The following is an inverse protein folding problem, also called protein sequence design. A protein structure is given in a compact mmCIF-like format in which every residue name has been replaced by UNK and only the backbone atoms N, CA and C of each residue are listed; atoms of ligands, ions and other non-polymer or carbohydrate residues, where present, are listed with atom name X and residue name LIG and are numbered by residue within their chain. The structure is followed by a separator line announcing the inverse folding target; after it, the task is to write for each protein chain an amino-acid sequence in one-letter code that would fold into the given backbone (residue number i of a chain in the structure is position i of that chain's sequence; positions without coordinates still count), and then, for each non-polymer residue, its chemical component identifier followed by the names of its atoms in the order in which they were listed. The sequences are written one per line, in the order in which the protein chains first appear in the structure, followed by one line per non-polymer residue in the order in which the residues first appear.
data_IF_542988339575
#
_entry.id   IF_542988339575
#
_cell.length_a   1.000
_cell.length_b   1.000
_cell.length_c   1.000
_cell.angle_alpha   90.00
_cell.angle_beta   90.00
_cell.angle_gamma   90.00
#
_symmetry.space_group_name_H-M   'P 1'
#
loop_
_entity.id
_entity.type
_entity.pdbx_description
1 polymer ?
#
# COMPACT_ATOMS: atom_id res chain seq x y z
N UNK A 1 -7.77 -5.28 -0.83
CA UNK A 1 -8.05 -6.50 -1.09
C UNK A 1 -6.68 -7.11 0.08
N UNK A 2 -7.06 -7.93 0.95
CA UNK A 2 -6.15 -9.22 1.50
C UNK A 2 -6.03 -10.20 1.21
N UNK A 3 -4.70 -10.76 0.50
CA UNK A 3 -4.81 -12.12 -0.23
C UNK A 3 -4.01 -13.16 1.12
N UNK A 4 -3.58 -12.24 1.98
CA UNK A 4 -2.88 -12.82 3.57
C UNK A 4 -2.99 -12.43 4.77
N UNK A 5 -2.80 -12.88 5.46
CA UNK A 5 -2.70 -12.22 7.17
C UNK A 5 -1.75 -10.69 6.93
N UNK A 6 -2.21 -9.71 6.77
CA UNK A 6 -1.10 -8.61 6.64
C UNK A 6 -0.26 -8.25 7.90
N UNK A 7 -0.70 -9.19 8.92
CA UNK A 7 -0.25 -9.04 10.90
C UNK A 7 1.15 -9.55 10.58
N UNK A 8 1.38 -10.53 9.77
CA UNK A 8 2.73 -11.03 9.39
C UNK A 8 3.94 -10.63 9.17
N UNK A 9 3.39 -9.64 8.43
CA UNK A 9 4.37 -8.47 7.57
C UNK A 9 4.77 -7.35 8.51
N UNK A 10 3.57 -7.36 9.21
CA UNK A 10 4.19 -6.02 10.33
C UNK A 10 4.74 -5.85 11.25
N UNK A 11 5.73 -4.86 11.85
CA UNK A 11 6.57 -5.09 13.00
C UNK A 11 6.51 -5.66 14.25
N UNK A 12 6.85 -6.25 15.03
CA UNK A 12 6.58 -6.23 16.56
C UNK A 12 6.11 -4.97 17.50
N UNK A 13 5.58 -5.52 18.21
CA UNK A 13 5.02 -4.07 18.98
C UNK A 13 6.18 -3.57 19.64
N UNK A 14 6.15 -2.26 19.51
CA UNK A 14 6.63 -1.19 19.81
C UNK A 14 8.36 -0.67 19.11
N UNK A 15 8.39 -1.65 17.65
CA UNK A 15 9.35 -1.04 16.68
C UNK A 15 8.97 0.17 15.92
N UNK A 16 7.69 0.20 15.63
CA UNK A 16 7.45 1.29 14.83
C UNK A 16 6.10 2.10 15.58
N UNK A 17 5.97 3.29 15.00
CA UNK A 17 5.13 4.21 15.49
C UNK A 17 3.97 4.52 14.48
N UNK A 18 4.16 4.26 13.45
CA UNK A 18 3.34 4.24 12.06
C UNK A 18 4.10 3.20 10.93
N UNK A 19 3.38 2.56 10.50
CA UNK A 19 3.64 1.53 9.50
C UNK A 19 2.42 1.96 8.12
N UNK A 20 3.38 2.28 7.15
CA UNK A 20 2.25 2.74 5.89
C UNK A 20 2.88 2.06 4.22
N UNK A 21 1.70 2.51 3.74
CA UNK A 21 1.86 1.61 2.39
C UNK A 21 2.23 2.54 1.29
N UNK A 22 2.95 2.07 0.64
CA UNK A 22 3.30 3.63 -0.64
C UNK A 22 3.03 3.40 -2.10
N UNK A 23 2.80 4.30 -2.61
CA UNK A 23 2.66 4.11 -4.26
C UNK A 23 3.45 3.60 -5.24
N UNK A 24 4.85 3.81 -4.94
CA UNK A 24 6.13 3.06 -5.58
C UNK A 24 7.04 3.27 -4.05
N UNK A 25 7.54 2.06 -4.06
CA UNK A 25 8.73 1.46 -2.97
C UNK A 25 10.05 1.78 -3.96
N UNK A 26 10.51 2.27 -3.08
CA UNK A 26 11.95 2.78 -3.67
C UNK A 26 13.09 2.90 -2.03
N UNK A 27 14.32 2.91 -2.63
CA UNK A 27 15.53 2.79 -1.15
C UNK A 27 15.61 4.22 -0.56
N UNK A 28 15.38 4.77 -0.96
CA UNK A 28 15.53 6.30 -0.10
C UNK A 28 15.38 6.49 0.90
N UNK A 29 16.28 6.77 2.24
CA UNK A 29 16.31 6.22 3.42
C UNK A 29 15.62 7.91 4.52
N UNK A 30 15.35 8.78 3.12
CA UNK A 30 14.24 10.07 3.57
C UNK A 30 12.99 9.78 3.45
N UNK A 31 12.44 9.86 4.68
CA UNK A 31 10.36 9.95 4.64
C UNK A 31 9.91 10.78 3.84
N UNK A 32 10.81 12.23 3.43
CA UNK A 32 9.57 12.95 3.35
C UNK A 32 10.12 12.24 1.54
N UNK A 33 10.99 11.88 0.82
CA UNK A 33 10.71 11.20 -0.69
C UNK A 33 9.93 10.25 -0.64
N UNK A 34 9.15 9.66 0.26
CA UNK A 34 8.42 8.36 -0.11
C UNK A 34 6.93 8.89 -0.05
N UNK A 35 6.56 8.10 -1.37
CA UNK A 35 5.18 8.61 -1.61
C UNK A 35 3.70 7.60 -1.24
N UNK A 36 3.75 8.56 0.20
CA UNK A 36 2.90 8.17 0.98
C UNK A 36 1.38 7.40 0.12
N UNK A 37 0.75 6.42 0.71
CA UNK A 37 -0.71 5.60 0.14
C UNK A 37 -1.12 5.46 1.89
N UNK A 38 -2.49 6.17 2.56
CA UNK A 38 -3.27 6.14 2.91
C UNK A 38 -4.33 4.58 3.19
N UNK A 39 -4.23 4.25 1.88
CA UNK A 39 -5.12 2.68 1.56
C UNK A 39 -4.84 1.45 2.93
N UNK A 40 -3.62 1.77 3.32
CA UNK A 40 -3.04 0.91 4.47
C UNK A 40 -2.46 1.49 4.99
N UNK A 41 -2.27 1.22 6.66
CA UNK A 41 -1.60 1.76 7.71
C UNK A 41 -2.10 1.00 9.14
N UNK A 42 -0.62 0.81 9.88
CA UNK A 42 -0.75 -0.46 11.04
C UNK A 42 -0.46 1.37 12.11
N UNK A 43 -0.95 1.88 12.82
CA UNK A 43 -0.26 2.43 13.99
C UNK A 43 -0.63 2.31 15.29
N UNK A 44 0.40 2.30 16.29
CA UNK A 44 0.32 2.73 17.76
C UNK A 44 -0.12 3.62 18.28
N UNK A 45 -1.27 3.30 18.59
CA UNK A 45 -2.07 5.11 20.05
C UNK A 45 -0.53 5.21 20.37
N UNK A 46 0.00 6.30 20.85
CA UNK A 46 1.12 6.87 21.38
C UNK A 46 0.83 8.70 21.47
N UNK A 47 1.43 10.06 22.37
CA UNK A 47 1.13 10.94 22.32
C UNK A 47 1.71 11.27 21.08
N UNK A 48 2.73 10.77 20.12
CA UNK A 48 3.26 11.25 18.82
C UNK A 48 2.18 10.81 17.60
N UNK A 49 1.43 9.84 17.47
CA UNK A 49 0.89 9.61 16.85
C UNK A 49 -0.97 9.89 16.69
N UNK A 50 -0.99 10.49 18.25
CA UNK A 50 -2.19 11.48 18.71
C UNK A 50 -2.01 12.55 17.77
N UNK A 51 -0.69 13.46 18.25
CA UNK A 51 -0.50 14.50 17.32
C UNK A 51 -0.51 14.61 15.84
N UNK A 52 0.07 13.76 15.49
CA UNK A 52 0.33 13.25 13.66
C UNK A 52 -1.22 13.62 13.06
N UNK A 53 -2.40 12.43 13.95
CA UNK A 53 -3.72 12.45 13.86
C UNK A 53 -3.95 14.31 13.46
N UNK A 54 -4.11 14.76 14.53
CA UNK A 54 -4.57 16.04 15.24
C UNK A 54 -3.94 17.32 13.76
N UNK A 55 -2.83 17.42 13.56
CA UNK A 55 -2.50 17.85 12.77
C UNK A 55 -2.88 17.65 11.19
N UNK A 56 -2.82 16.29 10.69
CA UNK A 56 -3.17 15.88 9.43
C UNK A 56 -4.61 16.57 9.33
N UNK A 57 -5.94 15.67 10.30
CA UNK A 57 -6.89 16.23 10.07
C UNK A 57 -7.63 17.78 10.09
N UNK A 58 -6.60 18.23 11.12
CA UNK A 58 -6.60 19.92 11.29
C UNK A 58 -6.50 20.59 9.97
N UNK A 59 -4.84 20.18 9.40
CA UNK A 59 -4.80 20.74 7.51
C UNK A 59 -5.87 20.52 6.76
N UNK A 60 -5.97 18.74 7.17
CA UNK A 60 -6.93 18.27 5.81
C UNK A 60 -8.83 19.39 5.51
N UNK A 61 -8.90 19.63 6.73
CA UNK A 61 -10.43 20.24 6.97
C UNK A 61 -10.57 21.72 6.44
N UNK A 62 -9.12 22.39 6.53
CA UNK A 62 -8.67 23.23 5.50
C UNK A 62 -8.38 23.53 4.25
N UNK A 63 -7.51 21.97 4.14
CA UNK A 63 -7.60 22.07 2.56
C UNK A 63 -8.55 21.81 1.25
N UNK A 64 -8.91 23.15 0.64
CA UNK A 64 -9.91 23.06 -0.18
C UNK A 64 -9.61 21.99 -1.59
N UNK A 65 -10.05 21.12 -2.22
CA UNK A 65 -9.81 20.11 -3.37
C UNK A 65 -8.79 19.06 -3.12
N UNK A 66 -7.95 19.29 -2.11
CA UNK A 66 -6.98 17.85 -1.40
C UNK A 66 -7.84 17.23 -0.86
N UNK A 67 -7.16 16.16 -0.84
CA UNK A 67 -7.87 14.34 -0.33
C UNK A 67 -6.62 14.25 0.89
N UNK A 68 -7.59 13.20 2.11
CA UNK A 68 -6.91 13.12 3.01
C UNK A 68 -5.10 12.50 2.80
N UNK A 69 -4.92 11.59 1.96
CA UNK A 69 -3.69 11.04 1.34
C UNK A 69 -2.78 12.15 0.83
N UNK A 70 -3.22 13.09 0.10
CA UNK A 70 -2.71 14.77 -0.73
C UNK A 70 -1.75 15.61 0.70
N UNK A 71 -2.82 15.26 1.86
CA UNK A 71 -2.56 16.69 2.55
C UNK A 71 -1.28 15.76 3.55
N UNK A 72 -1.33 14.06 3.83
CA UNK A 72 -0.38 13.88 4.29
C UNK A 72 0.85 13.52 4.04
N UNK A 73 0.74 13.88 2.84
CA UNK A 73 2.11 13.51 1.46
C UNK A 73 2.51 15.28 1.68
N UNK A 74 1.37 16.68 1.52
CA UNK A 74 2.33 17.47 1.78
C UNK A 74 3.12 17.88 2.90
N UNK A 75 2.54 17.24 4.39
CA UNK A 75 2.87 17.11 5.39
C UNK A 75 4.47 16.77 5.68
N UNK A 76 4.08 15.37 4.96
CA UNK A 76 5.48 14.10 5.11
C UNK A 76 6.22 15.01 4.04
N UNK A 77 6.08 15.94 3.29
CA UNK A 77 7.20 16.62 2.34
C UNK A 77 7.93 18.03 2.97
N UNK A 78 6.59 18.27 4.16
CA UNK A 78 6.85 19.43 5.02
C UNK A 78 8.16 18.98 6.30
N UNK A 79 8.40 17.79 6.31
CA UNK A 79 9.43 17.33 7.22
C UNK A 79 7.85 16.66 8.71
N UNK A 80 7.10 16.86 8.81
CA UNK A 80 6.15 16.44 10.41
C UNK A 80 6.12 15.50 10.83
N UNK A 81 6.95 13.88 10.11
CA UNK A 81 6.90 12.82 10.73
C UNK A 81 8.15 12.87 11.19
N UNK A 82 9.50 13.44 10.87
CA UNK A 82 10.62 13.65 11.52
C UNK A 82 10.59 14.90 12.85
N UNK A 83 9.95 16.24 12.64
CA UNK A 83 9.47 17.00 13.52
C UNK A 83 8.45 15.99 14.86
N UNK A 84 7.98 15.19 14.57
CA UNK A 84 7.43 14.57 15.61
C UNK A 84 8.08 13.67 16.36
N UNK A 85 9.22 13.26 15.86
CA UNK A 85 9.99 12.36 15.89
C UNK A 85 9.46 10.71 15.59
N UNK A 86 8.89 10.36 14.87
CA UNK A 86 7.82 9.10 15.01
C UNK A 86 8.72 8.43 14.13
N UNK A 87 8.61 7.03 14.60
CA UNK A 87 9.36 5.64 14.15
C UNK A 87 8.38 5.21 12.83
N UNK A 88 9.18 5.33 11.59
CA UNK A 88 7.78 4.81 10.36
C UNK A 88 8.77 4.31 9.71
N UNK A 89 7.70 3.24 9.56
CA UNK A 89 8.29 1.87 8.50
C UNK A 89 7.09 2.16 7.06
N UNK A 90 7.97 1.95 5.99
CA UNK A 90 7.83 2.16 4.85
C UNK A 90 6.85 0.72 4.69
N UNK A 91 6.04 0.21 4.04
CA UNK A 91 5.37 -1.15 3.73
C UNK A 91 6.03 -0.97 2.19
N UNK A 92 6.94 -2.24 2.08
CA UNK A 92 7.27 -2.62 0.84
C UNK A 92 6.52 -3.06 -0.27
N UNK A 93 6.19 -2.49 -1.55
CA UNK A 93 5.31 -3.02 -2.68
C UNK A 93 5.06 -4.41 -3.11
N UNK A 94 6.22 -5.18 -2.65
CA UNK A 94 6.62 -6.67 -3.00
C UNK A 94 5.55 -7.09 -1.87
N UNK A 95 5.26 -7.42 -0.45
CA UNK A 95 3.76 -7.85 0.30
C UNK A 95 2.89 -6.47 0.19
N UNK A 96 3.03 -5.47 0.24
CA UNK A 96 1.84 -4.59 -0.19
C UNK A 96 1.38 -3.47 -1.30
N UNK A 97 1.35 -4.93 -1.83
CA UNK A 97 1.37 -4.69 -3.80
C UNK A 97 0.16 -3.51 -3.95
N UNK A 98 0.69 -2.48 -5.03
CA UNK A 98 -1.19 -1.58 -5.54
C UNK A 98 -0.99 -1.49 -7.10
N UNK A 99 -1.47 -1.48 -7.85
CA UNK A 99 -1.92 -0.80 -9.55
C UNK A 99 -0.79 0.22 -9.84
N UNK A 100 -0.26 0.73 -8.42
CA UNK A 100 0.79 2.07 -9.08
C UNK A 100 2.45 0.90 -9.00
N UNK A 101 2.17 0.40 -8.48
CA UNK A 101 3.49 -0.93 -8.95
C UNK A 101 3.33 -2.15 -8.10
N UNK A 102 2.68 -3.10 -8.84
CA UNK A 102 2.41 -4.41 -8.34
C UNK A 102 3.61 -5.21 -8.01
N UNK A 103 3.39 -5.88 -6.97
CA UNK A 103 4.80 -7.38 -6.65
C UNK A 103 4.80 -8.03 -8.01
N UNK A 104 6.12 -8.23 -8.50
CA UNK A 104 6.69 -9.24 -9.11
C UNK A 104 6.07 -10.76 -8.24
N UNK A 105 6.19 -10.99 -7.19
CA UNK A 105 6.13 -11.81 -6.31
C UNK A 105 4.72 -12.16 -5.58
N UNK A 106 4.21 -13.00 -6.59
CA UNK A 106 2.22 -13.71 -6.29
C UNK A 106 2.75 -14.24 -4.76
N UNK A 107 4.25 -15.22 -4.73
CA UNK A 107 4.22 -16.13 -3.74
C UNK A 107 4.29 -15.56 -2.18
N UNK A 108 4.67 -14.01 -2.23
CA UNK A 108 4.94 -12.80 -0.82
C UNK A 108 3.95 -11.97 -0.76
N UNK A 109 3.44 -11.80 -2.12
CA UNK A 109 1.80 -10.53 -1.91
C UNK A 109 0.97 -10.80 -0.87
N UNK A 110 0.51 -9.75 -0.01
CA UNK A 110 -0.23 -10.06 1.34
C UNK A 110 -1.42 -9.15 1.22
N UNK A 111 -1.23 -8.07 0.82
CA UNK A 111 -2.18 -6.99 -0.09
C UNK A 111 -2.05 -6.54 -1.16
N UNK A 112 -3.14 -5.95 -1.54
CA UNK A 112 -3.69 -5.22 -3.08
C UNK A 112 -4.43 -4.39 -3.06
N UNK A 113 -4.08 -2.77 -3.55
CA UNK A 113 -4.89 -1.47 -3.54
C UNK A 113 -4.96 -1.03 -4.32
N UNK A 114 -5.87 -0.82 -5.07
CA UNK A 114 -6.03 -0.20 -6.13
C UNK A 114 -6.06 1.34 -5.81
N UNK A 115 -4.55 1.56 -5.89
CA UNK A 115 -4.38 3.09 -6.18
C UNK A 115 -4.13 3.23 -7.22
N UNK A 116 -4.03 4.62 -7.67
CA UNK A 116 -3.43 4.93 -9.04
C UNK A 116 -4.71 4.84 -9.84
N UNK A 117 -5.52 4.66 -9.49
CA UNK A 117 -6.72 4.42 -10.21
C UNK A 117 -8.38 5.12 -9.34
N UNK A 118 -8.91 6.35 -10.50
CA UNK A 118 -9.76 7.44 -9.69
C UNK A 118 -11.01 6.80 -9.78
N UNK A 119 -11.50 5.89 -10.70
CA UNK A 119 -12.92 5.23 -10.50
C UNK A 119 -13.42 4.77 -9.60
N UNK A 120 -14.44 4.65 -8.79
CA UNK A 120 -14.65 3.42 -8.53
C UNK A 120 -15.22 2.32 -9.06
N UNK A 121 -15.72 2.42 -10.09
CA UNK A 121 -16.27 1.17 -10.72
C UNK A 121 -14.78 0.88 -11.61
N UNK A 122 -13.89 1.36 -12.30
CA UNK A 122 -12.64 0.97 -13.12
C UNK A 122 -12.03 -0.10 -11.74
N UNK A 123 -12.14 0.48 -10.14
CA UNK A 123 -11.24 0.15 -9.24
C UNK A 123 -12.14 -1.57 -8.78
N UNK A 124 -13.40 -1.59 -8.84
CA UNK A 124 -14.05 -3.18 -8.53
C UNK A 124 -14.00 -3.81 -9.92
N UNK A 125 -13.51 -3.76 -10.86
CA UNK A 125 -13.37 -4.42 -12.18
C UNK A 125 -12.17 -4.76 -12.12
N UNK A 126 -10.78 -3.84 -11.95
CA UNK A 126 -9.80 -4.68 -11.92
C UNK A 126 -9.33 -4.81 -10.65
N UNK A 127 -9.82 -5.17 -9.38
CA UNK A 127 -9.93 -5.90 -7.60
C UNK A 127 -10.16 -7.15 -8.55
N UNK A 128 -11.36 -7.64 -8.88
CA UNK A 128 -11.99 -8.56 -9.31
C UNK A 128 -11.25 -9.31 -9.93
N UNK A 129 -10.52 -8.55 -10.95
CA UNK A 129 -9.68 -9.99 -12.26
C UNK A 129 -8.41 -9.55 -11.42
N UNK A 130 -7.67 -9.42 -10.61
CA UNK A 130 -6.77 -9.30 -9.43
C UNK A 130 -6.73 -10.64 -8.54
N UNK A 131 -8.26 -10.63 -7.94
CA UNK A 131 -8.91 -11.64 -7.42
C UNK A 131 -8.67 -13.36 -7.86
N UNK A 132 -9.34 -12.97 -9.69
CA UNK A 132 -9.09 -14.11 -9.98
C UNK A 132 -7.78 -14.79 -10.18
N UNK A 133 -6.91 -13.86 -10.58
CA UNK A 133 -5.32 -14.44 -10.62
C UNK A 133 -4.71 -14.77 -9.50
N UNK A 134 -5.03 -14.69 -7.91
CA UNK A 134 -4.93 -14.79 -7.18
C UNK A 134 -5.44 -15.90 -6.68
N UNK A 135 -6.73 -17.06 -7.34
CA UNK A 135 -7.70 -18.14 -7.25
C UNK A 135 -6.97 -18.72 -8.12
N UNK A 136 -6.65 -18.49 -9.33
CA UNK A 136 -5.73 -19.12 -10.37
C UNK A 136 -4.49 -20.11 -9.42
N UNK A 137 -3.80 -18.84 -9.03
CA UNK A 137 -2.30 -19.52 -8.15
C UNK A 137 -2.56 -20.04 -7.33
N UNK A 138 -3.25 -19.71 -6.38
CA UNK A 138 -4.08 -20.75 -4.99
C UNK A 138 -4.37 -22.13 -5.59
N UNK A 139 -5.26 -22.30 -6.53
CA UNK A 139 -5.77 -23.68 -7.33
C UNK A 139 -4.40 -24.79 -7.80
N UNK A 140 -3.21 -23.70 -8.36
CA UNK A 140 -2.20 -24.24 -9.46
C UNK A 140 -1.40 -24.77 -8.59
N UNK A 141 -0.89 -23.97 -6.79
CA UNK A 141 -0.23 -24.16 -5.95
C UNK A 141 -0.75 -25.21 -5.36
N UNK A 142 -2.09 -25.57 -4.98
CA UNK A 142 -2.49 -26.48 -4.14
C UNK A 142 -2.78 -28.40 -5.17
N UNK A 143 -2.78 -28.27 -6.39
CA UNK A 143 -2.48 -29.40 -7.42
C UNK A 143 -1.30 -29.39 -7.78
N UNK A 144 -0.45 -28.45 -7.35
CA UNK A 144 1.03 -28.57 -7.85
C UNK A 144 1.91 -28.15 -6.77
N UNK A 145 2.20 -28.38 -5.82
CA UNK A 145 3.51 -27.25 -4.52
C UNK A 145 4.70 -27.39 -5.40
N UNK A 146 5.24 -28.20 -6.16
CA UNK A 146 6.67 -28.41 -6.93
C UNK A 146 6.50 -27.09 -7.85
N UNK A 147 6.27 -26.58 -8.32
CA UNK A 147 5.87 -25.76 -9.49
C UNK A 147 5.99 -23.90 -8.83
N UNK A 148 5.70 -23.87 -7.50
CA UNK A 148 5.39 -22.66 -6.75
C UNK A 148 6.89 -21.60 -7.01
N UNK A 149 8.16 -22.17 -7.04
CA UNK A 149 9.05 -20.98 -7.44
C UNK A 149 9.30 -20.73 -9.19
N UNK A 150 8.60 -21.73 -9.65
CA UNK A 150 8.46 -21.51 -11.60
C UNK A 150 7.80 -20.34 -11.35
N UNK A 151 6.22 -20.83 -10.64
CA UNK A 151 4.87 -19.26 -10.73
C UNK A 151 5.62 -18.51 -10.23
N UNK A 152 6.48 -18.10 -8.95
CA UNK A 152 6.84 -17.32 -8.79
C UNK A 152 7.85 -16.27 -9.22
N UNK A 153 8.88 -16.77 -10.26
CA UNK A 153 9.58 -16.24 -11.08
C UNK A 153 8.72 -15.65 -12.10
N UNK A 154 8.07 -16.20 -12.63
CA UNK A 154 7.17 -15.48 -14.21
C UNK A 154 5.63 -15.36 -14.26
N UNK A 155 5.26 -15.59 -12.75
CA UNK A 155 3.87 -14.71 -12.87
C UNK A 155 3.94 -13.02 -12.65
N UNK A 156 2.79 -12.73 -13.58
CA UNK A 156 1.97 -11.26 -13.60
C UNK A 156 0.41 -11.30 -13.54
N UNK A 157 0.62 -10.10 -13.24
CA UNK A 157 -0.76 -9.71 -12.68
C UNK A 157 -1.64 -9.52 -13.94
N UNK A 158 -2.87 -9.68 -14.66
CA UNK A 158 -3.57 -9.15 -15.77
C UNK A 158 -3.12 -7.41 -15.60
N UNK A 159 -3.42 -6.99 -16.83
CA UNK A 159 -3.45 -5.24 -16.44
C UNK A 159 -4.36 -4.67 -16.06
N UNK A 160 -4.31 -3.55 -15.43
CA UNK A 160 -5.49 -2.63 -14.57
C UNK A 160 -5.85 -1.84 -15.52
N UNK A 161 -6.37 -2.15 -16.56
CA UNK A 161 -6.60 -1.54 -18.02
C UNK A 161 -7.42 -0.41 -17.21
N UNK A 162 -8.90 -1.03 -16.85
CA UNK A 162 -9.99 0.02 -16.18
C UNK A 162 -9.82 0.89 -15.57
N UNK A 163 -8.76 0.93 -14.68
CA UNK A 163 -7.81 1.83 -13.75
C UNK A 163 -6.90 2.92 -14.62
N UNK A 164 -6.16 2.12 -15.34
CA UNK A 164 -5.59 3.23 -16.46
C UNK A 164 -6.61 4.02 -16.97
N UNK A 165 -7.30 3.50 -17.41
CA UNK A 165 -8.64 4.47 -18.18
C UNK A 165 -9.20 5.34 -18.06
N UNK A 166 -9.15 5.25 -16.67
CA UNK A 166 -9.80 6.06 -15.72
C UNK A 166 -9.83 7.32 -15.38
N UNK A 167 -7.91 7.51 -15.83
CA UNK A 167 -7.74 8.77 -16.16
C UNK A 167 -7.74 9.89 -17.33
N UNK A 168 -8.69 9.28 -18.33
CA UNK A 168 -9.34 9.71 -19.45
C UNK A 168 -10.31 10.85 -19.17
#
# INVERSE_FOLDING_TARGET
MWFRNPFLRLSPLKEADLEISVDTFNDDPRPENKYINTGFYYIRSNSKTISLFHTWYSQKNNSTGKKEQDVLQDLNRGGLLQKLDLKVKFLETRYFSGFCQDSKDITAVTTMHANCCRNSKAKFRDLTTALRDWKQFKAAVFQHPEIIDRIGLDFKWTAHTECLNSWQ
#
